data_IF_129797260966
#
_entry.id   IF_129797260966
#
_cell.length_a   1.000
_cell.length_b   1.000
_cell.length_c   1.000
_cell.angle_alpha   90.00
_cell.angle_beta   90.00
_cell.angle_gamma   90.00
#
_symmetry.space_group_name_H-M   'P 1'
#
loop_
_entity.id
_entity.type
_entity.pdbx_description
1 polymer ?
#
# COMPACT_ATOMS: atom_id res chain seq x y z
N UNK A 1 -31.09 -25.65 -4.52
CA UNK A 1 -30.97 -26.36 -2.96
C UNK A 1 -30.26 -25.49 -2.02
N UNK A 2 -30.15 -25.40 -0.82
CA UNK A 2 -28.93 -25.23 -0.04
C UNK A 2 -28.14 -26.15 -0.22
N UNK A 3 -26.45 -25.53 -0.11
CA UNK A 3 -25.29 -26.60 -0.22
C UNK A 3 -25.18 -26.59 1.43
N UNK A 4 -24.90 -27.76 1.62
CA UNK A 4 -24.50 -28.06 3.42
C UNK A 4 -22.95 -28.22 3.36
N UNK A 5 -21.90 -27.57 4.29
CA UNK A 5 -20.67 -27.07 4.21
C UNK A 5 -20.40 -27.73 5.45
N UNK A 6 -19.35 -28.51 5.41
CA UNK A 6 -19.19 -29.22 6.96
C UNK A 6 -17.37 -28.33 7.21
N UNK A 7 -17.21 -27.65 8.48
CA UNK A 7 -16.00 -26.85 8.80
C UNK A 7 -15.42 -27.72 9.72
N UNK A 8 -14.31 -27.99 9.68
CA UNK A 8 -13.24 -28.81 10.88
C UNK A 8 -12.52 -27.44 11.26
N UNK A 9 -12.93 -27.31 12.79
CA UNK A 9 -12.49 -26.40 14.03
C UNK A 9 -11.48 -27.03 14.35
N UNK A 10 -10.32 -26.42 14.50
CA UNK A 10 -9.06 -27.06 15.06
C UNK A 10 -9.52 -27.04 16.88
N UNK A 11 -8.68 -27.77 17.35
CA UNK A 11 -8.86 -28.54 18.95
C UNK A 11 -8.54 -27.09 20.07
N UNK A 12 -7.94 -25.76 19.55
CA UNK A 12 -7.64 -24.93 20.08
C UNK A 12 -8.92 -23.85 20.01
N UNK A 13 -9.62 -23.63 19.01
CA UNK A 13 -10.71 -22.41 18.42
C UNK A 13 -12.33 -22.85 19.06
N UNK A 14 -12.32 -24.17 19.63
CA UNK A 14 -13.66 -24.31 19.82
C UNK A 14 -14.51 -23.45 20.78
N UNK A 15 -13.94 -23.34 22.00
CA UNK A 15 -13.93 -22.08 22.67
C UNK A 15 -15.01 -20.91 21.92
N UNK A 16 -14.03 -20.60 20.82
CA UNK A 16 -14.32 -19.72 20.24
C UNK A 16 -15.46 -19.72 19.42
N UNK A 17 -16.08 -20.71 18.87
CA UNK A 17 -16.78 -21.42 18.54
C UNK A 17 -18.35 -21.32 19.19
N UNK A 18 -18.05 -22.19 20.06
CA UNK A 18 -19.15 -22.02 21.18
C UNK A 18 -19.50 -20.76 21.43
N UNK A 19 -19.29 -19.95 22.19
CA UNK A 19 -19.00 -18.03 22.03
C UNK A 19 -19.82 -17.43 21.15
N UNK A 20 -19.31 -18.15 20.05
CA UNK A 20 -19.44 -17.02 18.41
C UNK A 20 -21.29 -17.86 18.05
N UNK A 21 -21.30 -19.21 18.83
CA UNK A 21 -22.59 -19.79 18.32
C UNK A 21 -23.64 -19.16 19.52
N UNK A 22 -23.00 -18.96 20.65
CA UNK A 22 -24.29 -18.11 21.90
C UNK A 22 -24.45 -16.83 21.47
N UNK A 23 -23.48 -16.10 21.03
CA UNK A 23 -23.87 -14.73 20.34
C UNK A 23 -24.69 -14.52 19.66
N UNK A 24 -24.18 -15.56 18.50
CA UNK A 24 -25.20 -15.44 17.05
C UNK A 24 -26.93 -16.45 18.06
N UNK A 25 -27.00 -16.80 18.72
CA UNK A 25 -28.56 -17.11 19.19
C UNK A 25 -28.91 -18.87 19.24
N UNK A 26 -27.76 -19.57 18.46
CA UNK A 26 -27.67 -21.14 18.30
C UNK A 26 -27.10 -21.24 17.10
N UNK A 27 -27.77 -23.00 16.77
CA UNK A 27 -26.25 -23.63 15.16
C UNK A 27 -27.17 -22.82 14.07
N UNK A 28 -28.64 -22.39 13.99
CA UNK A 28 -29.23 -22.19 12.77
C UNK A 28 -29.15 -20.78 12.72
N UNK A 29 -28.44 -19.74 13.20
CA UNK A 29 -27.68 -18.46 13.27
C UNK A 29 -26.19 -18.69 12.74
N UNK A 30 -25.58 -19.32 13.47
CA UNK A 30 -23.94 -19.88 13.19
C UNK A 30 -24.25 -19.51 11.96
N UNK A 31 -24.72 -20.43 11.06
CA UNK A 31 -24.58 -20.42 9.41
C UNK A 31 -24.63 -19.22 8.91
N UNK A 32 -25.89 -17.92 9.53
CA UNK A 32 -25.84 -16.91 9.08
C UNK A 32 -24.59 -16.10 9.46
N UNK A 33 -24.55 -16.02 10.71
CA UNK A 33 -22.92 -15.31 11.00
C UNK A 33 -21.80 -15.96 9.67
N UNK A 34 -21.62 -17.02 9.87
CA UNK A 34 -19.98 -17.53 9.11
C UNK A 34 -20.23 -17.14 7.41
N UNK A 35 -21.53 -17.01 6.89
CA UNK A 35 -21.31 -16.67 5.46
C UNK A 35 -21.30 -15.41 5.56
N UNK A 36 -21.85 -14.21 6.38
CA UNK A 36 -21.93 -12.96 6.70
C UNK A 36 -19.96 -12.60 6.68
N UNK A 37 -19.68 -13.36 7.50
CA UNK A 37 -18.20 -13.07 7.77
C UNK A 37 -17.12 -13.42 6.82
N UNK A 38 -17.84 -14.82 5.97
CA UNK A 38 -16.84 -15.08 4.61
C UNK A 38 -17.26 -14.05 3.27
N UNK A 39 -18.61 -13.21 3.30
CA UNK A 39 -18.74 -12.36 2.62
C UNK A 39 -18.02 -11.11 2.68
N UNK A 40 -17.87 -10.44 3.77
CA UNK A 40 -17.25 -9.43 3.88
C UNK A 40 -14.71 -10.31 3.76
N UNK A 41 -15.09 -11.12 4.16
CA UNK A 41 -13.78 -11.66 4.06
C UNK A 41 -13.58 -10.96 2.36
N UNK A 42 -14.33 -11.95 1.64
CA UNK A 42 -14.43 -11.97 0.35
C UNK A 42 -14.34 -10.63 -0.63
N UNK A 43 -15.24 -9.80 -0.21
CA UNK A 43 -15.53 -8.19 -0.27
C UNK A 43 -14.07 -7.57 -0.44
N UNK A 44 -13.54 -7.89 0.50
CA UNK A 44 -12.12 -7.15 1.22
C UNK A 44 -11.17 -7.39 0.10
N UNK A 45 -11.26 -8.83 0.11
CA UNK A 45 -9.71 -9.81 -1.04
C UNK A 45 -10.16 -9.26 -2.51
N UNK A 46 -11.31 -9.09 -2.68
CA UNK A 46 -11.59 -8.80 -4.03
C UNK A 46 -11.22 -7.13 -4.00
N UNK A 47 -11.90 -6.41 -3.15
CA UNK A 47 -10.97 -4.68 -3.38
C UNK A 47 -9.26 -4.95 -3.53
N UNK A 48 -8.79 -5.63 -2.91
CA UNK A 48 -7.41 -6.22 -2.39
C UNK A 48 -6.86 -6.34 -4.11
N UNK A 49 -7.50 -7.26 -4.71
CA UNK A 49 -6.85 -7.62 -5.72
C UNK A 49 -7.34 -6.89 -7.16
N UNK A 50 -8.18 -5.78 -7.27
CA UNK A 50 -8.56 -5.13 -7.90
C UNK A 50 -7.70 -3.71 -7.79
N UNK A 51 -6.72 -3.20 -6.42
CA UNK A 51 -6.74 -2.39 -6.00
C UNK A 51 -5.12 -2.28 -6.44
N UNK A 52 -4.56 -3.69 -6.33
CA UNK A 52 -3.42 -4.78 -7.11
C UNK A 52 -3.22 -4.25 -8.64
N UNK A 53 -4.44 -4.46 -9.10
CA UNK A 53 -4.14 -4.42 -10.45
C UNK A 53 -4.36 -2.88 -11.20
N UNK A 54 -5.03 -2.56 -10.29
CA UNK A 54 -5.08 -0.87 -10.83
C UNK A 54 -3.62 -0.49 -10.66
N UNK A 55 -2.98 -0.55 -10.11
CA UNK A 55 -1.52 -0.32 -10.05
C UNK A 55 -0.81 -0.66 -10.44
N UNK A 56 -0.86 -2.00 -11.21
CA UNK A 56 -0.53 -2.60 -12.42
C UNK A 56 -0.70 -2.51 -13.82
N UNK A 57 -2.28 -1.82 -13.57
CA UNK A 57 -2.58 -1.27 -15.38
C UNK A 57 -1.63 -0.03 -15.09
N UNK A 58 -1.25 0.93 -14.14
CA UNK A 58 -0.63 2.43 -14.29
C UNK A 58 0.86 2.13 -14.24
N UNK A 59 0.99 0.99 -14.47
CA UNK A 59 2.84 0.44 -14.64
C UNK A 59 2.69 1.71 -16.01
N UNK A 60 4.20 2.65 -15.97
CA UNK A 60 4.79 2.69 -17.61
C UNK A 60 6.07 3.26 -17.25
N UNK A 61 6.78 3.36 -18.07
CA UNK A 61 7.96 4.11 -17.78
C UNK A 61 8.25 5.85 -17.95
N UNK A 62 9.16 5.59 -16.82
CA UNK A 62 9.03 7.28 -15.77
C UNK A 62 10.45 7.36 -16.37
N UNK A 63 10.85 9.04 -16.60
CA UNK A 63 12.06 9.28 -16.84
C UNK A 63 12.15 10.62 -16.00
N UNK A 64 13.00 10.53 -14.29
CA UNK A 64 13.20 11.75 -13.83
C UNK A 64 14.84 12.59 -14.30
N UNK A 65 14.60 13.63 -14.29
CA UNK A 65 15.82 14.69 -14.27
C UNK A 65 16.32 14.83 -12.90
N UNK A 66 17.49 14.68 -12.66
CA UNK A 66 17.67 14.02 -11.51
C UNK A 66 19.10 15.26 -10.95
N UNK A 67 19.55 15.83 -10.29
CA UNK A 67 20.52 16.45 -9.96
C UNK A 67 21.82 15.85 -9.53
N UNK A 68 23.26 15.97 -10.49
CA UNK A 68 24.22 15.54 -9.71
C UNK A 68 24.85 16.13 -8.28
N UNK A 69 24.95 14.69 -7.19
CA UNK A 69 25.78 15.37 -6.38
C UNK A 69 27.05 14.86 -6.36
N UNK A 70 28.16 15.60 -6.36
CA UNK A 70 29.22 15.29 -6.63
C UNK A 70 30.49 15.44 -5.10
N UNK A 71 30.97 14.86 -3.97
CA UNK A 71 31.96 15.33 -3.20
C UNK A 71 30.80 15.87 -2.03
N UNK A 72 29.41 15.65 -1.71
CA UNK A 72 28.37 16.42 -1.22
C UNK A 72 28.40 18.17 -1.87
N UNK A 73 28.61 18.19 -2.97
CA UNK A 73 28.08 19.78 -3.54
C UNK A 73 27.10 19.46 -4.86
N UNK A 74 26.20 20.10 -4.60
CA UNK A 74 25.25 19.63 -6.15
C UNK A 74 25.69 20.58 -7.16
N UNK A 75 26.23 19.70 -8.19
CA UNK A 75 26.45 19.95 -9.33
C UNK A 75 25.35 20.68 -10.06
N UNK A 76 25.49 21.68 -10.66
CA UNK A 76 24.40 22.60 -11.73
C UNK A 76 24.42 21.59 -13.16
N UNK A 77 24.28 20.25 -12.68
CA UNK A 77 24.68 18.96 -14.15
C UNK A 77 23.41 18.21 -13.42
N UNK A 78 22.65 17.96 -14.39
CA UNK A 78 21.23 16.84 -14.60
C UNK A 78 21.69 15.86 -14.82
N UNK A 79 21.35 14.35 -14.35
CA UNK A 79 20.81 13.15 -15.02
C UNK A 79 19.75 12.31 -15.27
N UNK A 80 19.75 11.75 -16.44
CA UNK A 80 18.29 10.89 -16.35
C UNK A 80 17.99 9.69 -15.65
N UNK A 81 17.50 9.03 -14.91
CA UNK A 81 16.63 8.08 -14.64
C UNK A 81 15.58 7.33 -15.04
N UNK A 82 15.99 6.23 -15.43
CA UNK A 82 14.78 5.65 -15.74
C UNK A 82 14.23 4.18 -15.35
N UNK A 83 13.23 4.29 -15.25
CA UNK A 83 12.31 2.99 -13.98
C UNK A 83 11.36 2.90 -15.01
N UNK A 84 10.33 1.63 -14.87
CA UNK A 84 9.22 1.29 -14.71
C UNK A 84 8.57 1.43 -13.45
N UNK A 85 7.33 1.86 -13.06
CA UNK A 85 6.49 2.12 -12.59
C UNK A 85 5.23 3.05 -12.21
N UNK A 86 4.48 2.85 -11.10
CA UNK A 86 2.84 3.45 -10.71
C UNK A 86 3.45 5.19 -10.02
N UNK A 87 2.88 6.46 -10.62
CA UNK A 87 2.79 7.26 -9.77
C UNK A 87 1.80 6.77 -8.87
N UNK A 88 1.65 6.99 -7.23
CA UNK A 88 1.05 6.38 -6.45
C UNK A 88 0.04 7.45 -5.75
N UNK A 89 1.36 8.78 -5.60
CA UNK A 89 0.79 10.00 -5.17
C UNK A 89 1.73 11.25 -5.69
N UNK A 90 1.28 12.66 -5.56
CA UNK A 90 1.98 13.68 -5.87
C UNK A 90 1.57 14.89 -5.18
N UNK A 91 2.21 15.85 -4.55
CA UNK A 91 1.73 16.75 -3.90
C UNK A 91 2.77 18.29 -3.75
N UNK A 92 2.58 19.01 -3.34
CA UNK A 92 3.02 20.08 -3.23
C UNK A 92 3.40 21.23 -1.99
N UNK A 93 4.47 21.09 -1.57
CA UNK A 93 4.88 22.02 0.22
C UNK A 93 5.35 23.35 -0.43
N UNK A 94 4.69 24.33 -0.22
CA UNK A 94 5.55 25.75 -0.50
C UNK A 94 6.15 25.70 -2.37
N UNK A 95 7.11 25.49 -2.89
CA UNK A 95 7.60 25.44 -4.00
C UNK A 95 8.45 24.12 -4.61
N UNK A 96 8.17 23.03 -3.65
CA UNK A 96 8.77 21.71 -3.38
C UNK A 96 7.69 20.56 -3.93
N UNK A 97 7.81 19.74 -5.13
CA UNK A 97 6.93 18.94 -5.20
C UNK A 97 7.60 17.43 -4.99
N UNK A 98 6.47 16.97 -4.19
CA UNK A 98 6.67 15.63 -3.85
C UNK A 98 6.11 14.83 -4.80
N UNK A 99 6.71 13.71 -5.45
CA UNK A 99 6.03 12.48 -6.16
C UNK A 99 6.74 10.63 -5.58
N UNK A 100 5.88 10.29 -5.14
CA UNK A 100 5.84 8.97 -4.83
C UNK A 100 5.26 7.66 -5.69
N UNK A 101 6.42 6.73 -6.10
CA UNK A 101 6.19 5.87 -7.34
C UNK A 101 6.50 4.88 -6.89
N UNK A 102 5.88 3.63 -6.68
CA UNK A 102 5.74 2.00 -7.09
C UNK A 102 6.69 1.85 -8.29
N UNK A 103 7.98 1.04 -8.10
CA UNK A 103 8.42 0.59 -9.22
C UNK A 103 7.97 -0.97 -9.66
N UNK A 104 8.16 -1.23 -10.48
CA UNK A 104 7.82 -2.65 -10.91
C UNK A 104 8.33 -3.75 -9.87
N UNK A 105 9.77 -3.29 -9.17
CA UNK A 105 10.30 -3.96 -8.53
C UNK A 105 10.10 -4.22 -7.09
N UNK A 106 8.85 -3.17 -6.97
CA UNK A 106 8.75 -3.14 -5.41
C UNK A 106 8.58 -2.29 -4.31
N UNK A 107 9.72 -1.70 -4.55
CA UNK A 107 10.59 -0.63 -3.95
C UNK A 107 9.36 0.80 -4.07
N UNK A 108 9.40 1.72 -3.34
CA UNK A 108 9.27 2.54 -3.20
C UNK A 108 10.08 4.02 -3.63
N UNK A 109 10.11 4.76 -4.52
CA UNK A 109 10.66 6.14 -5.26
C UNK A 109 9.92 7.49 -4.50
N UNK A 110 10.87 8.32 -3.67
CA UNK A 110 10.29 9.49 -3.60
C UNK A 110 10.77 10.56 -4.42
N UNK A 111 10.35 11.42 -5.28
CA UNK A 111 11.26 12.02 -6.04
C UNK A 111 10.90 13.60 -5.77
N UNK A 112 11.50 14.73 -5.39
CA UNK A 112 11.60 15.53 -5.16
C UNK A 112 12.27 16.99 -6.34
N UNK A 113 11.04 17.57 -6.66
CA UNK A 113 11.61 18.84 -7.43
C UNK A 113 11.45 20.04 -6.34
N UNK A 114 12.75 20.38 -6.50
CA UNK A 114 12.83 21.58 -5.28
C UNK A 114 13.55 22.87 -6.45
N UNK A 115 13.56 24.40 -5.68
CA UNK A 115 14.40 25.26 -6.78
C UNK A 115 16.07 25.03 -6.38
N UNK A 116 16.50 24.48 -5.45
CA UNK A 116 18.13 24.14 -5.77
C UNK A 116 18.44 22.69 -6.28
N UNK A 117 17.28 22.38 -6.83
CA UNK A 117 17.11 20.31 -7.94
C UNK A 117 16.87 20.00 -7.21
N UNK A 118 16.71 18.60 -8.16
CA UNK A 118 15.59 17.90 -8.18
C UNK A 118 16.38 16.10 -7.67
N UNK A 119 15.94 15.79 -6.68
CA UNK A 119 16.64 14.41 -5.97
C UNK A 119 15.36 12.97 -5.84
N UNK A 120 16.17 11.94 -5.31
CA UNK A 120 15.33 11.06 -5.33
C UNK A 120 16.06 9.58 -4.54
N UNK A 121 15.20 9.34 -3.55
CA UNK A 121 15.63 8.00 -3.10
C UNK A 121 14.61 6.95 -2.93
N UNK A 122 15.44 5.70 -2.66
CA UNK A 122 14.26 4.21 -3.04
C UNK A 122 14.23 3.74 -1.54
N UNK A 123 13.38 3.66 -0.92
CA UNK A 123 12.94 3.18 -0.01
C UNK A 123 11.82 1.24 -0.44
N UNK A 124 12.17 0.57 0.81
CA UNK A 124 11.58 -0.63 0.60
C UNK A 124 10.18 -1.03 1.02
N UNK A 125 9.92 -0.07 1.96
CA UNK A 125 8.24 -0.31 2.69
C UNK A 125 7.78 1.51 2.62
N UNK A 126 6.45 1.30 2.48
CA UNK A 126 5.73 2.84 3.47
C UNK A 126 6.49 2.73 4.79
N UNK A 127 6.98 2.18 5.70
CA UNK A 127 7.03 2.57 6.82
C UNK A 127 8.70 2.86 6.81
N UNK A 128 9.70 2.57 5.80
CA UNK A 128 10.96 3.34 5.86
C UNK A 128 11.03 4.34 5.01
N UNK A 129 9.81 4.58 4.34
CA UNK A 129 9.39 6.11 3.52
C UNK A 129 8.86 6.95 4.66
N UNK A 130 8.36 6.77 5.42
CA UNK A 130 7.24 7.44 6.44
C UNK A 130 8.57 7.45 7.30
N UNK A 131 9.15 6.73 7.81
CA UNK A 131 10.27 7.16 9.18
C UNK A 131 11.80 8.14 8.73
N UNK A 132 11.51 7.97 7.17
CA UNK A 132 12.85 8.70 6.87
C UNK A 132 12.80 9.91 5.88
N UNK A 133 11.88 9.70 5.35
CA UNK A 133 11.43 10.88 3.68
C UNK A 133 11.17 12.27 4.63
N UNK A 134 10.98 13.22 4.24
CA UNK A 134 10.44 14.48 4.25
C UNK A 134 8.98 14.27 3.02
N UNK A 135 8.43 13.53 3.21
CA UNK A 135 7.71 13.40 2.41
C UNK A 135 5.85 14.03 3.12
N UNK A 136 5.29 15.44 2.75
CA UNK A 136 4.23 16.08 3.17
C UNK A 136 3.18 14.91 3.55
N UNK A 137 2.28 14.71 5.20
CA UNK A 137 1.58 14.01 5.32
C UNK A 137 0.76 13.72 4.82
N UNK A 138 -0.08 14.31 3.74
CA UNK A 138 -1.06 14.01 2.81
C UNK A 138 -0.67 13.26 1.30
N UNK A 139 0.58 13.21 1.14
CA UNK A 139 1.25 12.97 -0.13
C UNK A 139 1.61 11.25 0.58
N UNK A 140 1.73 11.23 1.76
CA UNK A 140 2.02 10.12 2.13
C UNK A 140 0.55 8.91 2.52
N UNK A 141 -0.29 9.55 2.74
CA UNK A 141 -1.81 9.57 3.05
C UNK A 141 -2.17 8.84 1.60
N UNK A 142 -2.35 9.76 0.81
CA UNK A 142 -2.62 8.98 -1.10
C UNK A 142 -1.74 7.95 -1.25
N UNK A 143 -0.42 8.12 -0.84
CA UNK A 143 0.45 6.53 -1.33
C UNK A 143 0.23 5.68 -0.59
N UNK A 144 -0.13 5.59 0.64
CA UNK A 144 -0.66 4.44 1.52
C UNK A 144 -1.93 3.90 1.17
N UNK A 145 -3.08 4.95 0.84
CA UNK A 145 -4.32 4.69 0.20
C UNK A 145 -4.38 4.31 -1.43
N UNK A 146 -3.57 4.53 -2.65
CA UNK A 146 -3.00 4.19 -3.66
C UNK A 146 -2.79 2.72 -3.51
N UNK A 147 -2.38 2.27 -2.25
CA UNK A 147 -1.66 1.04 -2.48
C UNK A 147 -2.49 0.05 -1.74
N UNK A 148 -3.44 0.75 -1.11
CA UNK A 148 -4.09 -0.14 -0.13
C UNK A 148 -3.64 -0.39 1.16
N UNK A 149 -4.28 -0.53 2.26
CA UNK A 149 -4.11 -1.01 3.66
C UNK A 149 -2.72 -1.56 4.07
N UNK A 150 -2.55 -2.64 3.18
CA UNK A 150 -1.90 -3.47 3.27
C UNK A 150 -0.18 -3.76 2.73
N UNK A 151 0.22 -2.26 2.47
CA UNK A 151 1.57 -1.65 2.62
C UNK A 151 2.75 -1.13 3.53
N UNK A 152 1.29 -0.74 4.53
CA UNK A 152 2.00 -0.57 6.09
C UNK A 152 2.05 -1.88 7.02
N UNK A 153 3.58 -2.09 7.36
CA UNK A 153 3.33 -3.13 7.88
C UNK A 153 3.27 -2.59 9.56
N UNK A 154 1.85 -2.42 10.36
CA UNK A 154 1.66 -2.23 11.35
C UNK A 154 2.41 -3.29 12.59
N UNK A 155 3.85 -3.20 12.96
CA UNK A 155 4.52 -3.70 13.57
C UNK A 155 3.99 -3.79 14.78
N UNK A 156 3.80 -4.42 15.52
CA UNK A 156 3.06 -4.32 16.92
C UNK A 156 4.60 -4.36 18.08
#
# INVERSE_FOLDING_TARGET
MPKKVTLYVRDGDGQLWERAKALAGGDDSLSGLVTEALRRYVDEQERKQAARQEVKDRMREYVLETTIISGGVVTGSKRKVRFVGALLAEGQEATTIHDVFLTSGGKLVHFIEASDGNFYDVYETLDDLAARAAVPEDVLAEAVEALGEEYVVNID
#
